data_IF_038493493780
#
_entry.id   IF_038493493780
#
_cell.length_a   1.000
_cell.length_b   1.000
_cell.length_c   1.000
_cell.angle_alpha   90.00
_cell.angle_beta   90.00
_cell.angle_gamma   90.00
#
_symmetry.space_group_name_H-M   'P 1'
#
loop_
_entity.id
_entity.type
_entity.pdbx_description
1 polymer ?
#
# COMPACT_ATOMS: atom_id res chain seq x y z
N UNK A 1 19.22 6.37 14.37
CA UNK A 1 19.29 4.93 15.16
C UNK A 1 17.86 5.18 15.86
N UNK A 2 16.83 4.96 16.14
CA UNK A 2 15.77 5.12 16.62
C UNK A 2 15.02 5.42 16.24
N UNK A 3 14.26 4.74 15.04
CA UNK A 3 12.37 4.76 14.90
C UNK A 3 12.52 3.29 14.69
N UNK A 4 12.53 2.36 15.61
CA UNK A 4 12.42 1.26 15.98
C UNK A 4 11.65 1.16 17.20
N UNK A 5 10.21 0.68 17.05
CA UNK A 5 9.96 0.11 18.34
C UNK A 5 8.02 0.87 18.77
N UNK A 6 7.83 1.97 18.25
CA UNK A 6 6.63 2.93 18.44
C UNK A 6 5.55 2.57 17.01
N UNK A 7 6.02 2.42 15.92
CA UNK A 7 5.11 2.60 14.54
C UNK A 7 4.46 1.62 14.11
N UNK A 8 3.88 0.66 15.21
CA UNK A 8 3.22 -0.49 14.69
C UNK A 8 1.73 -0.26 15.71
N UNK A 9 1.18 0.59 16.38
CA UNK A 9 0.62 0.00 17.45
C UNK A 9 -0.56 0.45 17.11
N UNK A 10 -1.64 1.26 16.05
CA UNK A 10 -2.42 1.87 15.51
C UNK A 10 -2.82 0.30 14.58
N UNK A 11 -2.24 0.08 13.97
CA UNK A 11 -2.71 -1.23 12.84
C UNK A 11 -2.99 -2.60 13.39
N UNK A 12 -2.14 -2.91 14.61
CA UNK A 12 -2.34 -4.38 15.63
C UNK A 12 -4.08 -4.48 16.44
N UNK A 13 -4.63 -3.26 16.34
CA UNK A 13 -6.24 -3.54 17.34
C UNK A 13 -7.24 -3.09 15.71
N UNK A 14 -6.73 -2.66 14.73
CA UNK A 14 -8.24 -3.14 13.74
C UNK A 14 -7.95 -4.94 13.23
N UNK A 15 -6.82 -5.49 13.68
CA UNK A 15 -6.92 -6.62 12.66
C UNK A 15 -6.96 -7.91 14.14
N UNK A 16 -7.20 -7.32 15.29
CA UNK A 16 -7.17 -8.34 16.45
C UNK A 16 -8.87 -8.43 16.14
N UNK A 17 -9.99 -8.01 15.98
CA UNK A 17 -10.79 -8.37 16.50
C UNK A 17 -11.87 -9.33 15.72
N UNK A 18 -11.48 -9.94 14.77
CA UNK A 18 -12.43 -11.09 14.41
C UNK A 18 -13.80 -11.17 13.70
N UNK A 19 -14.06 -9.18 13.37
CA UNK A 19 -15.44 -9.00 13.07
C UNK A 19 -15.68 -9.35 11.80
N UNK A 20 -15.65 -10.79 10.89
CA UNK A 20 -15.86 -10.79 9.63
C UNK A 20 -16.85 -10.81 8.82
N UNK A 21 -17.90 -10.52 9.25
CA UNK A 21 -19.38 -10.13 8.57
C UNK A 21 -19.52 -8.62 7.93
N UNK A 22 -19.44 -7.68 9.11
CA UNK A 22 -19.48 -6.26 8.59
C UNK A 22 -18.47 -5.58 7.84
N UNK A 23 -17.17 -5.80 7.17
CA UNK A 23 -16.28 -5.52 7.07
C UNK A 23 -15.30 -5.77 6.15
N UNK A 24 -16.44 -6.47 5.10
CA UNK A 24 -16.44 -6.66 3.74
C UNK A 24 -16.93 -5.55 2.86
N UNK A 25 -18.35 -4.61 3.25
CA UNK A 25 -19.00 -3.40 3.16
C UNK A 25 -17.90 -2.37 2.98
N UNK A 26 -17.09 -2.28 3.63
CA UNK A 26 -16.07 -0.96 4.06
C UNK A 26 -15.21 -1.57 2.98
N UNK A 27 -14.45 -2.48 2.91
CA UNK A 27 -13.62 -2.60 1.60
C UNK A 27 -13.95 -2.22 0.05
N UNK A 28 -15.01 -3.06 -0.27
CA UNK A 28 -15.78 -2.74 -1.51
C UNK A 28 -16.19 -1.31 -2.11
N UNK A 29 -16.30 -0.55 -0.66
CA UNK A 29 -16.88 0.84 -0.80
C UNK A 29 -15.18 1.32 -0.81
N UNK A 30 -14.37 1.26 -0.09
CA UNK A 30 -13.33 2.01 -0.48
C UNK A 30 -12.69 1.58 -2.11
N UNK A 31 -12.86 0.33 -2.59
CA UNK A 31 -12.55 -0.04 -3.84
C UNK A 31 -13.71 1.05 -4.72
N UNK A 32 -14.79 1.09 -4.50
CA UNK A 32 -15.58 1.71 -5.29
C UNK A 32 -15.39 3.01 -5.29
N UNK A 33 -14.50 4.09 -4.08
CA UNK A 33 -14.01 5.42 -4.19
C UNK A 33 -12.63 4.95 -5.03
N UNK A 34 -11.93 4.28 -5.22
CA UNK A 34 -10.76 3.77 -6.64
C UNK A 34 -11.01 4.04 -7.40
N UNK A 35 -12.34 3.02 -7.77
CA UNK A 35 -12.75 3.15 -8.90
C UNK A 35 -13.60 3.94 -9.43
N UNK A 36 -13.86 5.39 -8.94
CA UNK A 36 -14.45 5.99 -8.82
C UNK A 36 -13.54 7.76 -9.50
N UNK A 37 -12.83 7.36 -8.65
CA UNK A 37 -11.49 8.32 -9.08
C UNK A 37 -10.49 8.19 -10.16
N UNK A 38 -10.11 6.68 -10.52
CA UNK A 38 -8.98 6.48 -11.10
C UNK A 38 -9.84 5.49 -12.43
N UNK A 39 -10.82 5.02 -12.36
CA UNK A 39 -11.26 4.18 -13.25
C UNK A 39 -10.57 3.29 -14.05
N UNK A 40 -10.05 3.48 -15.56
CA UNK A 40 -9.23 2.32 -15.75
C UNK A 40 -7.80 2.65 -15.70
N UNK A 41 -7.33 3.74 -14.59
CA UNK A 41 -6.02 3.59 -15.03
C UNK A 41 -5.34 2.63 -13.51
N UNK A 42 -6.54 1.60 -13.28
CA UNK A 42 -6.22 0.97 -11.98
C UNK A 42 -5.75 -0.65 -12.93
N UNK A 43 -6.54 -0.06 -13.58
CA UNK A 43 -5.98 -1.72 -14.31
C UNK A 43 -4.89 -1.38 -15.71
N UNK A 44 -3.71 -1.58 -15.16
CA UNK A 44 -2.94 -1.34 -16.04
C UNK A 44 -1.78 -2.45 -16.64
N UNK A 45 -0.49 -2.50 -17.27
CA UNK A 45 0.64 -3.41 -16.99
C UNK A 45 1.58 -2.75 -16.06
N UNK A 46 2.23 -3.63 -15.65
CA UNK A 46 3.50 -3.04 -14.80
C UNK A 46 4.80 -2.65 -15.66
N UNK A 47 4.51 -0.98 -15.64
CA UNK A 47 5.35 -0.31 -16.01
C UNK A 47 7.19 -0.24 -16.15
N UNK A 48 7.73 -0.84 -16.77
CA UNK A 48 9.63 -0.14 -16.84
C UNK A 48 9.61 0.99 -16.55
N UNK A 49 9.25 1.90 -16.84
CA UNK A 49 9.64 3.36 -16.49
C UNK A 49 9.03 3.49 -15.37
N UNK A 50 8.18 3.02 -14.34
CA UNK A 50 8.42 3.24 -12.95
C UNK A 50 9.82 2.71 -12.47
N UNK A 51 10.14 1.62 -12.63
CA UNK A 51 11.20 0.83 -12.38
C UNK A 51 12.53 1.73 -12.88
N UNK A 52 12.64 2.19 -13.58
CA UNK A 52 13.92 2.79 -14.07
C UNK A 52 13.61 4.28 -13.18
N UNK A 53 12.54 4.80 -12.62
CA UNK A 53 12.30 5.59 -11.73
C UNK A 53 13.24 5.30 -10.47
N UNK A 54 12.68 4.11 -9.74
CA UNK A 54 13.15 3.39 -8.51
C UNK A 54 14.64 3.09 -8.94
N UNK A 55 15.39 2.53 -10.05
CA UNK A 55 16.51 2.40 -10.12
C UNK A 55 17.61 3.42 -9.87
N UNK A 56 17.13 4.83 -9.61
CA UNK A 56 17.97 6.51 -9.41
C UNK A 56 17.50 6.50 -8.13
N UNK A 57 16.66 5.84 -7.19
CA UNK A 57 16.07 5.97 -5.84
C UNK A 57 17.51 5.55 -4.91
N UNK A 58 17.70 6.69 -4.23
CA UNK A 58 18.74 6.57 -2.81
C UNK A 58 17.38 7.23 -1.67
N UNK A 59 18.03 6.41 -0.39
CA UNK A 59 17.23 6.37 1.05
C UNK A 59 17.38 7.63 1.82
N UNK A 60 17.64 8.85 0.86
CA UNK A 60 18.13 9.84 1.69
C UNK A 60 17.21 10.96 0.60
N UNK A 61 16.64 10.95 -0.47
CA UNK A 61 15.82 11.22 -1.53
C UNK A 61 14.52 11.93 -0.46
N UNK A 62 14.26 11.48 0.61
CA UNK A 62 13.21 11.93 1.30
C UNK A 62 11.56 11.43 0.87
N UNK A 63 11.66 11.23 0.01
CA UNK A 63 10.59 9.78 -0.51
C UNK A 63 11.07 8.75 -0.70
N UNK A 64 9.37 8.04 -0.69
CA UNK A 64 9.35 6.75 -0.39
C UNK A 64 9.42 6.44 -1.65
N UNK A 65 9.73 4.87 -2.33
CA UNK A 65 10.53 4.17 -2.85
C UNK A 65 8.71 3.99 -3.87
N UNK A 66 7.53 3.49 -3.00
CA UNK A 66 6.64 3.35 -3.72
C UNK A 66 5.53 4.59 -4.44
N UNK A 67 6.46 5.58 -3.77
CA UNK A 67 5.90 7.12 -4.27
C UNK A 67 6.39 7.91 -5.74
N UNK A 68 7.52 6.86 -6.36
CA UNK A 68 7.58 6.70 -7.50
C UNK A 68 6.92 6.72 -8.40
N UNK A 69 5.86 5.84 -8.13
CA UNK A 69 5.48 4.45 -9.04
C UNK A 69 4.97 5.93 -9.97
N UNK A 70 3.97 5.53 -11.33
CA UNK A 70 2.94 6.28 -12.07
C UNK A 70 1.49 5.06 -12.12
N UNK A 71 1.43 4.23 -10.98
CA UNK A 71 -0.07 4.03 -11.12
C UNK A 71 -0.89 4.80 -9.87
N UNK A 72 -2.39 4.51 -9.97
CA UNK A 72 -3.17 4.99 -8.89
C UNK A 72 -2.21 5.13 -7.22
N UNK A 73 -2.38 6.12 -6.85
CA UNK A 73 -1.64 6.49 -5.46
C UNK A 73 -0.37 6.13 -5.62
N UNK A 74 0.38 6.08 -6.56
CA UNK A 74 1.99 5.82 -6.57
C UNK A 74 1.98 3.71 -7.09
N UNK A 75 1.38 3.76 -5.93
CA UNK A 75 1.54 1.75 -6.19
C UNK A 75 0.22 0.87 -6.42
N UNK A 76 -0.36 1.46 -6.34
CA UNK A 76 -1.78 0.42 -6.35
C UNK A 76 -1.95 0.22 -7.56
N UNK A 77 -1.91 -1.10 -8.00
CA UNK A 77 -2.52 -1.81 -9.16
C UNK A 77 -3.04 -2.85 -9.58
N UNK A 78 -4.00 -2.95 -10.37
CA UNK A 78 -4.78 -3.94 -10.60
C UNK A 78 -4.33 -4.69 -12.17
N UNK A 79 -3.28 -5.55 -12.23
CA UNK A 79 -2.66 -6.00 -13.39
C UNK A 79 -3.66 -7.14 -14.34
N UNK A 80 -3.42 -6.02 -15.67
CA UNK A 80 -4.61 -6.73 -17.07
C UNK A 80 -4.38 -8.17 -17.02
N UNK A 81 -2.96 -8.64 -17.23
CA UNK A 81 -2.81 -9.96 -17.38
C UNK A 81 -3.39 -10.83 -16.61
N UNK A 82 -3.47 -10.79 -15.27
CA UNK A 82 -3.39 -12.12 -14.23
C UNK A 82 -5.55 -11.52 -13.61
N UNK A 83 -5.60 -10.50 -14.09
CA UNK A 83 -7.11 -10.23 -13.52
C UNK A 83 -8.14 -11.39 -14.81
N UNK A 84 -8.75 -12.33 -14.24
CA UNK A 84 -10.23 -12.60 -14.71
C UNK A 84 -11.19 -11.26 -14.75
N UNK A 85 -10.33 -10.63 -13.87
CA UNK A 85 -11.24 -9.01 -13.12
C UNK A 85 -11.39 -8.49 -14.61
N UNK A 86 -12.67 -8.27 -15.64
CA UNK A 86 -13.19 -6.67 -16.92
C UNK A 86 -13.53 -6.29 -15.53
N UNK A 87 -13.73 -4.94 -16.20
CA UNK A 87 -14.65 -4.28 -15.14
C UNK A 87 -15.62 -4.24 -14.37
N UNK A 88 -16.10 -5.28 -14.67
CA UNK A 88 -18.19 -5.78 -13.84
C UNK A 88 -17.14 -6.41 -12.83
N UNK A 89 -15.57 -6.96 -11.89
CA UNK A 89 -15.66 -8.04 -11.42
C UNK A 89 -15.15 -7.24 -9.99
N UNK A 90 -14.60 -6.19 -10.23
CA UNK A 90 -13.58 -5.70 -9.19
C UNK A 90 -14.77 -4.49 -7.84
N UNK A 91 -15.95 -4.86 -8.34
CA UNK A 91 -17.26 -5.23 -7.53
C UNK A 91 -17.11 -6.15 -6.33
N UNK A 92 -15.89 -6.92 -5.73
CA UNK A 92 -15.83 -7.77 -4.55
C UNK A 92 -14.02 -7.84 -4.34
N UNK A 93 -12.99 -7.02 -4.08
CA UNK A 93 -12.33 -7.66 -3.43
C UNK A 93 -12.58 -7.69 -1.64
N UNK A 94 -11.91 -9.12 -1.27
CA UNK A 94 -12.37 -9.41 -0.28
C UNK A 94 -11.28 -9.39 0.83
N UNK A 95 -11.85 -9.61 2.03
CA UNK A 95 -10.82 -9.74 3.12
C UNK A 95 -10.30 -11.09 2.85
N UNK A 96 -8.56 -11.64 2.96
CA UNK A 96 -8.26 -12.82 3.35
C UNK A 96 -9.05 -13.48 4.22
N UNK A 97 -9.27 -14.96 4.33
CA UNK A 97 -9.99 -15.51 4.98
C UNK A 97 -9.64 -15.92 6.50
N UNK A 98 -10.22 -15.43 7.68
CA UNK A 98 -9.30 -15.68 9.00
C UNK A 98 -8.00 -14.83 9.05
N UNK A 99 -7.23 -13.94 7.75
CA UNK A 99 -6.32 -13.24 8.19
C UNK A 99 -4.90 -14.13 7.76
N UNK A 100 -5.70 -15.49 7.23
CA UNK A 100 -4.32 -16.36 6.45
C UNK A 100 -4.27 -15.66 5.11
N UNK A 101 -2.75 -15.09 4.25
CA UNK A 101 -2.80 -15.01 3.53
C UNK A 101 -1.56 -16.22 2.85
N UNK A 102 -1.79 -17.03 2.10
CA UNK A 102 -0.73 -18.08 1.27
C UNK A 102 0.02 -16.97 0.12
N UNK A 103 1.28 -17.47 0.23
CA UNK A 103 2.50 -17.01 -0.85
C UNK A 103 3.14 -17.67 -1.53
N UNK A 104 4.20 -17.27 -2.66
CA UNK A 104 5.06 -18.16 -3.19
C UNK A 104 6.12 -16.86 -3.00
N UNK A 105 7.73 -16.65 -2.90
CA UNK A 105 8.34 -15.91 -3.23
C UNK A 105 9.32 -16.27 -4.36
N UNK A 106 8.38 -15.92 -5.93
CA UNK A 106 9.24 -16.27 -7.43
C UNK A 106 10.17 -15.22 -7.61
N UNK A 107 10.41 -14.10 -6.73
CA UNK A 107 11.29 -12.99 -7.08
C UNK A 107 13.14 -13.24 -6.77
N UNK A 108 13.69 -13.07 -6.73
CA UNK A 108 15.06 -13.41 -6.80
C UNK A 108 15.89 -12.50 -6.04
N UNK A 109 15.21 -12.89 -4.54
CA UNK A 109 15.70 -11.93 -3.64
C UNK A 109 17.11 -12.31 -2.96
N UNK A 110 18.11 -11.91 -2.41
CA UNK A 110 19.36 -11.67 -1.86
C UNK A 110 18.82 -12.35 -0.40
N UNK A 111 20.02 -13.45 0.21
CA UNK A 111 19.53 -13.52 1.74
C UNK A 111 19.17 -12.61 2.20
N UNK A 112 19.57 -10.77 2.45
CA UNK A 112 19.63 -10.11 3.18
C UNK A 112 18.18 -9.40 3.42
N UNK A 113 17.55 -9.36 1.87
CA UNK A 113 16.63 -9.07 1.10
C UNK A 113 15.08 -10.23 1.90
N UNK A 114 14.97 -11.30 1.61
CA UNK A 114 14.45 -12.28 2.29
C UNK A 114 14.50 -12.37 3.67
N UNK A 115 15.52 -11.92 4.49
CA UNK A 115 15.30 -11.81 6.05
C UNK A 115 14.46 -10.80 6.25
N UNK A 116 14.84 -9.45 5.49
CA UNK A 116 13.62 -8.29 5.91
C UNK A 116 12.60 -9.00 5.19
N UNK A 117 11.85 -9.65 4.36
CA UNK A 117 10.32 -9.94 4.10
C UNK A 117 9.93 -10.92 5.36
N UNK A 118 10.36 -12.16 5.51
CA UNK A 118 10.37 -13.04 6.79
C UNK A 118 10.28 -12.02 8.30
N UNK A 119 10.82 -10.82 8.70
CA UNK A 119 10.90 -9.99 9.65
C UNK A 119 9.64 -9.37 9.22
N UNK A 120 8.83 -8.88 7.95
CA UNK A 120 7.37 -7.99 7.72
C UNK A 120 6.68 -9.07 7.90
N UNK A 121 6.62 -10.43 7.42
CA UNK A 121 5.96 -11.50 8.07
C UNK A 121 5.78 -11.62 9.60
N UNK A 122 7.13 -12.17 9.86
CA UNK A 122 7.15 -12.20 11.61
C UNK A 122 6.15 -10.99 12.38
N UNK A 123 6.68 -9.39 11.60
CA UNK A 123 5.87 -8.62 12.75
C UNK A 123 4.32 -8.58 12.62
N UNK A 124 4.11 -8.99 11.20
CA UNK A 124 2.38 -9.20 11.24
C UNK A 124 2.23 -10.20 12.28
N UNK A 125 2.90 -11.65 12.39
CA UNK A 125 2.00 -12.91 12.74
C UNK A 125 2.32 -12.10 14.59
N UNK A 126 3.14 -11.22 14.75
CA UNK A 126 3.49 -10.70 16.25
C UNK A 126 2.24 -10.00 16.78
N UNK A 127 2.41 -9.14 15.88
CA UNK A 127 1.43 -7.82 15.95
C UNK A 127 -0.24 -8.06 16.04
N UNK A 128 -0.48 -9.34 15.03
CA UNK A 128 -1.83 -9.06 14.31
C UNK A 128 -2.34 -10.47 14.33
N UNK A 129 -3.49 -10.82 14.07
CA UNK A 129 -4.05 -11.85 13.75
C UNK A 129 -3.32 -12.27 12.22
N UNK A 130 -3.07 -11.55 11.60
CA UNK A 130 -2.33 -12.08 10.00
C UNK A 130 -1.54 -13.08 10.22
N UNK A 131 -1.34 -14.13 9.23
CA UNK A 131 -0.67 -15.35 8.46
C UNK A 131 0.28 -15.39 7.27
N UNK A 132 1.09 -14.65 6.90
CA UNK A 132 1.92 -15.01 5.95
C UNK A 132 2.13 -16.62 5.95
N UNK A 133 1.20 -17.22 5.19
CA UNK A 133 2.06 -18.80 4.96
C UNK A 133 2.56 -18.79 3.34
N UNK A 134 3.46 -20.03 3.38
CA UNK A 134 3.91 -20.75 2.43
C UNK A 134 2.65 -21.69 1.50
N UNK A 135 2.76 -20.84 0.41
CA UNK A 135 1.41 -21.64 -0.23
C UNK A 135 1.23 -22.79 -0.41
N UNK A 136 0.75 -23.87 -0.34
CA UNK A 136 0.45 -25.13 -0.48
C UNK A 136 -0.44 -25.37 -1.99
N UNK A 137 -1.45 -25.64 -2.18
CA UNK A 137 -2.32 -25.85 -2.93
C UNK A 137 -3.25 -24.87 -3.24
N UNK A 138 -3.34 -24.02 -1.98
CA UNK A 138 -4.53 -22.89 -2.07
C UNK A 138 -4.80 -22.18 -3.37
N UNK A 139 -5.90 -21.77 -3.90
CA UNK A 139 -6.49 -20.75 -5.41
C UNK A 139 -5.99 -19.48 -5.15
N UNK A 140 -6.32 -18.73 -4.01
CA UNK A 140 -6.15 -17.46 -4.00
C UNK A 140 -4.56 -17.46 -3.10
N UNK A 141 -3.92 -16.14 -3.57
CA UNK A 141 -2.41 -16.56 -3.41
C UNK A 141 -1.69 -15.44 -3.75
N UNK A 142 -0.88 -14.94 -3.13
CA UNK A 142 0.10 -13.92 -3.45
C UNK A 142 1.69 -14.67 -3.86
N UNK A 143 1.59 -14.21 -5.38
CA UNK A 143 2.83 -14.37 -5.78
C UNK A 143 3.79 -13.11 -5.98
N UNK A 144 5.08 -13.13 -5.03
CA UNK A 144 6.03 -11.88 -4.63
C UNK A 144 6.82 -11.83 -5.26
N UNK A 145 7.08 -11.17 -6.44
CA UNK A 145 8.13 -10.51 -7.51
C UNK A 145 9.00 -9.62 -7.46
N UNK A 146 9.83 -9.69 -8.43
CA UNK A 146 11.03 -8.58 -8.45
C UNK A 146 11.51 -8.00 -9.72
N UNK A 147 10.21 -7.88 -10.35
CA UNK A 147 10.01 -7.37 -11.87
C UNK A 147 10.60 -5.99 -11.61
N UNK A 148 11.21 -5.29 -12.61
CA UNK A 148 11.66 -3.98 -12.58
C UNK A 148 10.75 -2.78 -13.12
N UNK A 149 9.51 -2.95 -12.02
CA UNK A 149 8.72 -1.97 -12.40
C UNK A 149 7.86 -1.70 -11.03
N UNK A 150 8.92 -1.47 -10.42
CA UNK A 150 8.26 -0.30 -8.94
C UNK A 150 8.01 -1.40 -7.88
N UNK A 151 7.64 -0.79 -6.57
CA UNK A 151 6.43 -1.59 -5.38
C UNK A 151 5.37 -1.11 -5.63
N UNK A 152 4.87 -2.05 -5.98
CA UNK A 152 3.36 -2.15 -5.97
C UNK A 152 2.49 -3.56 -5.46
N UNK A 153 1.36 -3.25 -5.12
CA UNK A 153 0.14 -4.19 -4.74
C UNK A 153 -1.15 -3.91 -5.20
N UNK A 154 -2.01 -5.09 -5.18
CA UNK A 154 -3.40 -4.91 -5.71
C UNK A 154 -4.16 -4.40 -4.22
N UNK A 155 -5.39 -3.96 -4.06
CA UNK A 155 -5.91 -3.72 -2.48
C UNK A 155 -6.86 -4.78 -2.24
N UNK A 156 -6.50 -5.66 -1.04
CA UNK A 156 -7.24 -6.67 -0.52
C UNK A 156 -6.83 -8.05 -1.47
N UNK A 157 -7.96 -9.32 -1.52
CA UNK A 157 -7.70 -10.26 -1.96
C UNK A 157 -9.11 -10.13 -3.01
N UNK A 158 -8.17 -9.86 -4.57
CA UNK A 158 -8.63 -10.47 -5.53
C UNK A 158 -9.34 -11.48 -6.19
N UNK A 159 -8.40 -12.26 -5.65
CA UNK A 159 -9.15 -13.56 -6.30
C UNK A 159 -7.76 -14.45 -7.29
N UNK A 160 -7.80 -15.90 -7.19
CA UNK A 160 -6.31 -16.51 -7.87
C UNK A 160 -5.26 -15.98 -7.60
N UNK A 161 -4.14 -16.28 -8.19
CA UNK A 161 -2.90 -16.03 -8.37
C UNK A 161 -2.38 -14.33 -8.56
N UNK A 162 -2.32 -13.82 -7.42
CA UNK A 162 -3.01 -12.09 -7.30
C UNK A 162 -1.00 -11.48 -7.31
N UNK A 163 -0.45 -10.76 -8.44
CA UNK A 163 1.01 -10.21 -7.63
C UNK A 163 1.48 -9.54 -6.85
N UNK A 164 1.90 -8.95 -5.91
CA UNK A 164 2.71 -8.43 -5.56
C UNK A 164 4.27 -7.83 -5.68
N UNK A 165 4.67 -6.92 -6.28
CA UNK A 165 6.09 -6.67 -6.79
C UNK A 165 6.79 -5.85 -5.74
N UNK A 166 8.23 -6.42 -5.80
CA UNK A 166 8.87 -5.99 -4.75
C UNK A 166 10.36 -5.53 -5.51
N UNK A 167 10.58 -4.80 -6.45
CA UNK A 167 11.30 -4.55 -7.19
C UNK A 167 13.11 -4.68 -6.40
N UNK A 168 13.60 -5.09 -6.98
CA UNK A 168 15.05 -4.60 -6.76
C UNK A 168 16.36 -3.90 -8.16
N UNK A 169 17.10 -3.03 -7.19
CA UNK A 169 17.44 -2.08 -5.65
C UNK A 169 15.93 -1.64 -5.59
N UNK A 170 16.01 -1.18 -4.35
CA UNK A 170 14.45 0.13 -3.84
C UNK A 170 13.49 -1.10 -3.00
N UNK A 171 12.65 -1.61 -3.69
CA UNK A 171 11.69 -1.51 -2.33
C UNK A 171 11.95 -2.86 -1.10
N UNK A 172 13.09 -3.03 -1.29
CA UNK A 172 13.36 -4.36 -0.25
C UNK A 172 14.59 -3.59 0.69
N UNK A 173 14.82 -2.55 0.46
CA UNK A 173 16.27 -1.52 1.37
C UNK A 173 15.71 -1.65 3.07
N UNK A 174 14.92 -1.14 3.08
CA UNK A 174 13.82 -1.23 4.00
C UNK A 174 12.85 -1.89 4.29
N UNK A 175 12.70 -2.53 5.49
CA UNK A 175 10.97 -3.40 6.18
C UNK A 175 9.68 -2.41 5.89
N UNK A 176 10.17 -1.22 6.28
CA UNK A 176 8.62 -0.34 5.90
C UNK A 176 8.07 -0.56 4.66
N UNK A 177 8.54 -0.51 3.20
CA UNK A 177 7.42 -0.52 1.77
C UNK A 177 7.17 -2.38 1.94
N UNK A 178 8.13 -2.90 2.58
CA UNK A 178 7.23 -4.64 2.47
C UNK A 178 6.38 -4.68 3.23
N UNK A 179 5.82 -3.87 4.54
CA UNK A 179 4.78 -3.85 5.24
C UNK A 179 3.49 -3.26 4.33
N UNK A 180 4.24 -2.06 3.82
CA UNK A 180 3.17 -1.11 3.04
C UNK A 180 2.93 -2.19 2.25
N UNK A 181 3.58 -2.80 1.01
CA UNK A 181 2.93 -3.70 -0.20
C UNK A 181 1.74 -4.69 0.35
N UNK A 182 2.14 -5.43 1.37
CA UNK A 182 1.18 -6.06 2.50
C UNK A 182 0.56 -5.93 2.50
N UNK A 183 -0.01 -4.99 3.39
CA UNK A 183 -1.10 -3.96 3.70
C UNK A 183 -2.00 -3.78 2.40
N UNK A 184 -1.95 -2.98 1.59
CA UNK A 184 -2.31 -2.98 0.58
C UNK A 184 -3.05 -4.28 0.31
N UNK A 185 -2.14 -5.45 -0.11
CA UNK A 185 -2.72 -6.83 -0.48
C UNK A 185 -3.22 -7.12 0.82
N UNK A 186 -3.66 -6.67 2.04
CA UNK A 186 -4.92 -7.12 2.59
C UNK A 186 -5.63 -6.10 3.00
N UNK A 187 -6.22 -4.78 1.50
CA UNK A 187 -7.10 -4.01 1.79
C UNK A 187 -6.94 -2.75 2.34
N UNK A 188 -5.79 -2.15 2.63
CA UNK A 188 -5.70 -0.80 3.28
C UNK A 188 -4.88 -0.02 2.26
N UNK A 189 -5.87 1.25 2.44
CA UNK A 189 -5.45 2.20 1.41
C UNK A 189 -4.52 3.48 2.09
N UNK A 190 -4.17 4.14 1.45
CA UNK A 190 -3.05 5.77 2.31
C UNK A 190 -3.94 6.46 3.09
N UNK A 191 -3.07 6.41 4.30
CA UNK A 191 -3.74 7.18 5.41
C UNK A 191 -4.10 8.53 4.99
N UNK A 192 -3.12 9.21 4.23
CA UNK A 192 -3.09 10.80 3.41
C UNK A 192 -4.54 10.97 2.93
N UNK A 193 -5.17 9.93 2.07
CA UNK A 193 -6.43 9.93 1.56
C UNK A 193 -7.79 9.69 2.21
N UNK A 194 -7.55 9.56 3.88
CA UNK A 194 -8.62 9.53 4.59
C UNK A 194 -10.10 10.75 4.28
N UNK A 195 -11.27 10.88 4.46
CA UNK A 195 -11.78 11.53 4.52
C UNK A 195 -11.71 12.92 5.02
N UNK A 196 -11.14 12.96 6.42
CA UNK A 196 -10.79 13.44 7.55
C UNK A 196 -10.03 14.23 7.71
N UNK A 197 -9.03 14.03 6.37
CA UNK A 197 -6.98 14.37 6.64
C UNK A 197 -6.86 16.19 6.71
N UNK A 198 -7.92 16.51 6.44
CA UNK A 198 -7.72 18.04 6.04
C UNK A 198 -7.91 18.27 7.42
N UNK A 199 -8.56 17.71 8.42
CA UNK A 199 -8.42 17.71 10.20
C UNK A 199 -6.22 17.95 10.28
N UNK A 200 -5.82 17.01 10.10
CA UNK A 200 -4.65 16.99 10.40
C UNK A 200 -2.99 17.16 9.33
N UNK A 201 -3.78 17.46 8.17
CA UNK A 201 -2.62 17.54 6.88
C UNK A 201 -3.33 18.68 6.00
N UNK A 202 -2.28 19.82 5.63
CA UNK A 202 -2.47 20.43 4.26
C UNK A 202 -1.41 20.28 3.15
N UNK A 203 -3.12 19.94 2.40
CA UNK A 203 -1.76 19.55 0.99
C UNK A 203 -1.75 20.70 -0.02
N UNK A 204 -0.39 20.70 -0.56
CA UNK A 204 0.02 21.79 -1.46
C UNK A 204 0.25 21.47 -2.58
N UNK A 205 -0.81 22.09 -3.23
CA UNK A 205 -1.23 21.41 -4.51
C UNK A 205 -0.47 22.07 -6.15
N UNK A 206 -0.03 23.46 -5.32
CA UNK A 206 0.66 23.98 -5.91
C UNK A 206 2.36 23.58 -6.87
N UNK A 207 3.03 22.41 -5.58
CA UNK A 207 3.75 21.51 -5.47
C UNK A 207 3.93 20.50 -6.02
N UNK A 208 2.58 19.94 -6.27
CA UNK A 208 2.53 18.29 -6.98
C UNK A 208 2.88 18.46 -8.49
N UNK A 209 3.38 17.31 -8.82
CA UNK A 209 3.91 16.91 -10.29
C UNK A 209 2.18 17.38 -10.87
N UNK A 210 2.34 17.82 -12.10
CA UNK A 210 1.05 18.19 -12.85
C UNK A 210 0.67 16.50 -13.26
N UNK A 211 -0.43 16.19 -13.45
CA UNK A 211 -1.38 15.05 -13.81
C UNK A 211 -1.11 13.88 -12.63
N UNK A 212 -0.58 14.31 -11.53
CA UNK A 212 -0.83 13.13 -10.20
C UNK A 212 -1.15 13.69 -8.93
N UNK A 213 -2.22 14.84 -9.23
CA UNK A 213 -3.35 15.21 -8.17
C UNK A 213 -3.95 14.53 -7.63
N UNK A 214 -4.76 13.44 -8.89
CA UNK A 214 -5.56 12.65 -8.24
C UNK A 214 -4.81 11.24 -7.12
N UNK A 215 -3.41 11.09 -7.08
CA UNK A 215 -3.32 10.76 -5.96
C UNK A 215 -3.20 11.17 -4.60
N UNK A 216 -3.81 12.50 -4.35
CA UNK A 216 -4.16 13.43 -2.91
C UNK A 216 -5.28 13.50 -3.20
N UNK A 217 -6.62 12.94 -3.67
CA UNK A 217 -7.53 12.83 -3.43
C UNK A 217 -8.42 12.53 -2.60
N UNK A 218 -9.46 12.88 -1.57
CA UNK A 218 -9.57 12.19 -0.55
C UNK A 218 -11.01 11.15 -0.91
N UNK A 219 -10.55 10.04 0.23
CA UNK A 219 -11.77 8.79 -0.08
C UNK A 219 -13.31 9.65 0.52
N UNK A 220 -14.14 8.85 -0.21
CA UNK A 220 -15.78 9.65 0.19
C UNK A 220 -15.84 9.27 1.83
N UNK A 221 -16.39 10.27 1.96
CA UNK A 221 -16.87 9.91 3.60
C UNK A 221 -17.41 8.90 4.06
N UNK A 222 -16.98 8.24 5.54
CA UNK A 222 -17.55 6.85 5.85
C UNK A 222 -17.07 5.63 4.78
N UNK A 223 -15.85 5.52 3.91
CA UNK A 223 -15.71 4.71 2.81
C UNK A 223 -14.16 4.01 3.58
N UNK A 224 -13.66 5.14 4.10
CA UNK A 224 -12.14 5.11 5.22
C UNK A 224 -12.81 5.69 6.53
N UNK A 225 -13.42 5.00 7.02
CA UNK A 225 -13.47 5.24 8.72
C UNK A 225 -12.28 4.56 9.14
N UNK A 226 -11.26 5.42 10.33
CA UNK A 226 -10.18 4.81 10.37
C UNK A 226 -10.47 3.68 11.20
N UNK A 227 -11.52 2.76 11.42
CA UNK A 227 -12.23 1.70 12.10
C UNK A 227 -12.01 1.87 13.48
N UNK A 228 -12.26 3.38 14.16
CA UNK A 228 -12.47 4.16 15.04
C UNK A 228 -10.82 4.42 15.60
N UNK A 229 -10.09 4.73 14.98
CA UNK A 229 -8.43 5.03 15.06
C UNK A 229 -8.28 6.13 14.50
N UNK A 230 -7.58 7.06 15.25
CA UNK A 230 -7.42 8.52 14.91
C UNK A 230 -6.54 8.19 13.68
N UNK A 231 -6.22 9.49 13.24
CA UNK A 231 -5.23 9.87 12.51
C UNK A 231 -3.39 9.21 12.62
N UNK A 232 -3.01 9.00 11.79
CA UNK A 232 -1.90 8.38 12.19
C UNK A 232 -0.78 9.06 11.50
N UNK A 233 0.07 10.53 11.34
CA UNK A 233 1.17 10.87 11.08
C UNK A 233 2.12 9.67 10.67
N UNK A 234 2.73 8.65 11.35
CA UNK A 234 3.69 7.84 11.50
C UNK A 234 3.30 6.57 10.70
N UNK A 235 2.46 6.25 9.81
CA UNK A 235 1.63 5.07 10.01
C UNK A 235 2.17 4.65 8.65
N UNK A 236 2.85 3.45 8.65
CA UNK A 236 3.79 3.38 6.96
C UNK A 236 2.66 3.20 6.05
N UNK A 237 1.07 3.63 5.94
CA UNK A 237 0.89 3.96 4.84
C UNK A 237 0.23 5.49 4.60
N UNK A 238 1.07 5.84 4.84
CA UNK A 238 0.86 7.56 5.26
C UNK A 238 2.16 8.20 3.69
N UNK A 239 2.07 8.76 3.17
CA UNK A 239 3.02 8.96 2.20
C UNK A 239 3.99 10.36 2.79
N UNK A 240 5.03 10.47 2.41
CA UNK A 240 6.26 11.47 2.72
C UNK A 240 5.49 12.65 2.60
N UNK A 241 6.84 13.69 3.51
CA UNK A 241 6.41 14.98 3.15
C UNK A 241 6.50 15.34 1.75
N UNK A 242 7.41 15.03 0.75
CA UNK A 242 7.79 15.56 -0.75
C UNK A 242 7.09 14.55 -1.74
N UNK A 243 6.40 13.62 -1.13
CA UNK A 243 5.85 12.58 -2.20
C UNK A 243 4.96 13.63 -3.60
N UNK A 244 5.57 12.90 -4.74
CA UNK A 244 4.83 14.11 -6.12
C UNK A 244 5.43 15.12 -5.93
N UNK A 245 6.07 15.96 -5.42
CA UNK A 245 7.01 17.10 -5.60
C UNK A 245 7.32 16.99 -6.62
N UNK A 246 7.00 18.22 -7.57
CA UNK A 246 7.81 18.82 -8.74
C UNK A 246 8.62 20.05 -8.23
N UNK A 247 9.02 20.66 -7.34
CA UNK A 247 9.73 21.75 -7.19
C UNK A 247 10.24 21.66 -5.58
N UNK A 248 10.77 19.91 -5.02
CA UNK A 248 11.51 19.62 -4.24
C UNK A 248 11.35 20.74 -2.44
N UNK A 249 9.89 20.63 -2.81
CA UNK A 249 8.69 21.54 -1.82
C UNK A 249 7.97 20.32 -1.10
N UNK A 250 7.22 20.95 0.51
CA UNK A 250 6.71 19.63 0.85
C UNK A 250 5.20 19.79 -0.10
N UNK A 251 4.68 18.73 -0.44
CA UNK A 251 3.32 18.68 -0.74
C UNK A 251 2.15 18.03 0.38
N UNK A 252 2.94 17.77 1.48
CA UNK A 252 1.95 17.31 2.15
C UNK A 252 2.66 18.06 3.62
N UNK A 253 1.57 18.78 4.19
CA UNK A 253 2.23 19.44 5.56
C UNK A 253 1.37 19.11 7.10
N UNK A 254 1.63 18.82 7.79
CA UNK A 254 1.14 18.35 8.99
C UNK A 254 0.52 19.59 9.45
N UNK A 255 -0.41 19.79 10.58
CA UNK A 255 -1.26 21.03 10.86
C UNK A 255 -0.99 20.89 12.29
N UNK A 256 -0.38 19.79 13.07
CA UNK A 256 -0.24 19.78 14.56
C UNK A 256 1.75 20.13 14.31
N UNK A 257 2.28 21.11 15.12
CA UNK A 257 3.79 21.07 15.47
C UNK A 257 3.88 19.84 16.39
N UNK A 258 5.00 19.85 16.05
CA UNK A 258 5.73 18.18 17.36
C UNK A 258 6.20 19.48 18.03
N UNK A 259 5.59 19.05 19.20
CA UNK A 259 6.73 20.16 20.34
C UNK A 259 7.94 19.46 20.42
N UNK A 260 8.95 20.15 20.12
CA UNK A 260 10.10 20.03 20.16
C UNK A 260 10.70 19.76 21.44
#
# INVERSE_FOLDING_TARGET
>A
MLASIVFYLAWAAVMTSGRAQSNDVELNDAIQGLVDSFGDSLFQIPSPFTGQKLEKWDEYSGVNPEELGDYPEGDILFPRANSPMSRNSLRSARRWRRGYVPYTLTGSFSSQERRLIDQAFADYAKLTCVRFVPRSTEPDYLFITSDNTGCWSSVGKTGGAQQLNLQRPGCVTKKGTVVHELMHALGFLHEQNRWERDNYVSIKYQNIIRGTESNFEKAQPKTTDGLGIEYDYGSVMHYSEFAFSSNGLPTIKAKVSCKS
#
